data_IF_018332771386
#
_entry.id   IF_018332771386
#
_cell.length_a   1.000
_cell.length_b   1.000
_cell.length_c   1.000
_cell.angle_alpha   90.00
_cell.angle_beta   90.00
_cell.angle_gamma   90.00
#
_symmetry.space_group_name_H-M   'P 1'
#
loop_
_entity.id
_entity.type
_entity.pdbx_description
1 polymer ?
#
# COMPACT_ATOMS: atom_id res chain seq x y z
N UNK A 1 -22.76 -7.05 27.46
CA UNK A 1 -21.87 -7.23 26.49
C UNK A 1 -20.40 -8.21 26.86
N UNK A 2 -20.83 -9.30 26.84
CA UNK A 2 -19.29 -10.30 26.93
C UNK A 2 -18.26 -9.62 26.41
N UNK A 3 -17.08 -8.89 26.78
CA UNK A 3 -16.11 -8.46 26.37
C UNK A 3 -15.38 -10.14 25.84
N UNK A 4 -15.17 -10.25 24.39
CA UNK A 4 -14.18 -10.80 23.98
C UNK A 4 -12.91 -10.78 24.40
N UNK A 5 -12.38 -11.80 25.45
CA UNK A 5 -11.33 -12.11 25.39
C UNK A 5 -10.19 -11.93 24.06
N UNK A 6 -9.72 -10.65 23.73
CA UNK A 6 -8.59 -10.33 22.34
C UNK A 6 -7.71 -11.64 22.90
N UNK A 7 -7.91 -13.10 22.60
CA UNK A 7 -6.60 -14.03 22.69
C UNK A 7 -5.24 -13.44 21.87
N UNK A 8 -4.07 -13.63 22.59
CA UNK A 8 -2.78 -12.82 21.12
C UNK A 8 -3.23 -13.37 20.31
N UNK A 9 -3.03 -12.12 19.46
CA UNK A 9 -3.52 -12.13 17.71
C UNK A 9 -2.22 -11.96 17.15
N UNK A 10 -1.36 -12.66 16.99
CA UNK A 10 -0.64 -12.77 15.89
C UNK A 10 -0.66 -13.34 14.72
N UNK A 11 -1.12 -12.14 13.69
CA UNK A 11 -1.79 -12.48 12.14
C UNK A 11 -0.54 -14.07 11.77
N UNK A 12 -1.18 -15.21 11.53
CA UNK A 12 -0.10 -16.53 10.45
C UNK A 12 0.69 -16.22 9.41
N UNK A 13 0.19 -14.46 8.69
CA UNK A 13 1.14 -13.75 7.82
C UNK A 13 2.15 -13.21 8.23
N UNK A 14 2.22 -13.17 9.60
CA UNK A 14 4.28 -12.59 10.72
C UNK A 14 4.73 -14.10 11.12
N UNK A 15 4.05 -15.30 10.55
CA UNK A 15 4.48 -15.87 11.19
C UNK A 15 5.59 -16.58 9.37
N UNK A 16 6.94 -16.85 9.83
CA UNK A 16 7.66 -17.40 8.95
C UNK A 16 7.26 -18.59 9.08
N UNK A 17 6.44 -19.42 8.22
CA UNK A 17 6.27 -20.42 8.02
C UNK A 17 7.11 -21.49 7.06
N UNK A 18 8.02 -21.86 6.59
CA UNK A 18 8.47 -22.85 5.80
C UNK A 18 7.11 -24.11 4.92
N UNK A 19 6.12 -23.43 5.48
CA UNK A 19 5.14 -24.73 5.48
C UNK A 19 4.66 -25.24 3.65
N UNK A 20 5.08 -24.11 2.27
CA UNK A 20 4.88 -24.17 1.15
C UNK A 20 5.92 -24.51 0.20
N UNK A 21 5.85 -25.13 -0.51
CA UNK A 21 7.20 -25.37 -1.63
C UNK A 21 7.19 -24.24 -2.63
N UNK A 22 5.81 -23.38 -2.40
CA UNK A 22 5.88 -21.89 -3.31
C UNK A 22 5.36 -21.12 -1.89
N UNK A 23 6.24 -20.14 -1.62
CA UNK A 23 5.93 -18.98 -0.37
C UNK A 23 4.95 -18.09 -1.30
N UNK A 24 4.40 -17.68 -0.74
CA UNK A 24 4.01 -16.31 -0.80
C UNK A 24 5.07 -14.56 -0.28
N UNK A 25 5.32 -15.12 0.82
CA UNK A 25 6.63 -14.17 1.61
C UNK A 25 8.13 -14.94 1.24
N UNK A 26 8.96 -13.99 0.91
CA UNK A 26 10.13 -14.24 0.23
C UNK A 26 11.25 -13.15 1.27
N UNK A 27 10.97 -13.06 2.54
CA UNK A 27 11.51 -12.07 3.50
C UNK A 27 13.18 -12.48 3.25
N UNK A 28 13.25 -14.10 3.73
CA UNK A 28 14.83 -14.35 4.36
C UNK A 28 15.67 -14.19 2.77
N UNK A 29 14.76 -14.73 1.75
CA UNK A 29 15.79 -14.36 0.35
C UNK A 29 16.28 -13.03 0.00
N UNK A 30 15.08 -12.41 0.36
CA UNK A 30 15.32 -10.74 0.18
C UNK A 30 16.35 -10.39 1.18
N UNK A 31 16.70 -10.39 1.83
CA UNK A 31 17.92 -10.35 3.21
C UNK A 31 19.02 -11.33 3.42
N UNK A 32 19.07 -12.29 1.92
CA UNK A 32 20.38 -13.00 2.25
C UNK A 32 21.64 -12.59 2.37
N UNK A 33 21.95 -10.76 1.75
CA UNK A 33 23.13 -9.73 2.26
C UNK A 33 22.81 -9.56 3.36
N UNK A 34 22.17 -9.66 4.72
CA UNK A 34 21.64 -9.03 5.54
C UNK A 34 23.11 -8.65 6.57
N UNK A 35 24.44 -9.62 6.82
CA UNK A 35 25.87 -8.57 6.83
C UNK A 35 25.80 -7.37 6.75
N UNK A 36 25.97 -7.03 4.95
CA UNK A 36 26.13 -5.60 4.53
C UNK A 36 25.52 -4.80 5.26
N UNK A 37 24.06 -4.91 5.72
CA UNK A 37 23.11 -4.28 6.12
C UNK A 37 23.49 -3.90 7.39
N UNK A 38 23.83 -4.79 8.40
CA UNK A 38 24.64 -4.97 9.73
C UNK A 38 25.79 -3.80 9.56
N UNK A 39 26.90 -3.95 9.06
CA UNK A 39 27.74 -3.39 8.97
C UNK A 39 27.18 -1.95 8.99
N UNK A 40 26.75 -1.66 8.03
CA UNK A 40 25.98 0.08 7.77
C UNK A 40 25.33 0.67 9.22
N UNK A 41 24.45 -0.60 10.08
CA UNK A 41 23.58 -0.25 11.05
C UNK A 41 24.81 -0.08 12.37
N UNK A 42 25.56 -0.78 12.10
CA UNK A 42 26.93 -0.51 13.15
C UNK A 42 28.05 1.04 13.34
N UNK A 43 27.41 1.30 12.06
CA UNK A 43 28.41 2.41 11.81
C UNK A 43 26.91 3.49 12.49
N UNK A 44 25.87 3.69 12.48
CA UNK A 44 25.02 4.44 12.85
C UNK A 44 25.18 4.27 14.39
N UNK A 45 25.26 2.86 15.10
CA UNK A 45 25.66 2.90 16.61
C UNK A 45 26.70 3.27 17.30
N UNK A 46 27.70 3.61 16.41
CA UNK A 46 29.10 4.07 16.67
C UNK A 46 28.97 5.54 16.71
N UNK A 47 28.34 6.26 15.67
CA UNK A 47 28.02 7.85 15.58
C UNK A 47 27.20 8.08 16.79
N UNK A 48 26.08 7.20 17.30
CA UNK A 48 25.19 7.72 18.29
C UNK A 48 23.89 7.72 17.59
N UNK A 49 23.49 7.97 15.89
CA UNK A 49 22.80 9.22 15.35
C UNK A 49 21.41 8.12 15.13
N UNK A 50 20.57 8.01 16.05
CA UNK A 50 19.53 6.98 16.02
C UNK A 50 18.41 7.79 15.82
N UNK A 51 18.09 8.89 15.75
CA UNK A 51 16.69 9.99 15.87
C UNK A 51 17.12 11.01 14.82
N UNK A 52 16.12 10.62 13.75
CA UNK A 52 15.99 11.53 12.16
C UNK A 52 17.63 11.88 12.16
N UNK A 53 18.13 11.06 11.79
CA UNK A 53 19.83 10.82 11.68
C UNK A 53 19.92 11.06 10.18
N UNK A 54 21.68 11.04 9.76
CA UNK A 54 21.63 11.06 8.07
C UNK A 54 21.17 10.09 7.60
N UNK A 55 21.16 8.92 7.96
CA UNK A 55 20.51 8.08 6.93
C UNK A 55 18.97 8.47 6.38
N UNK A 56 18.56 9.35 6.91
CA UNK A 56 17.01 9.14 7.40
C UNK A 56 16.85 10.53 6.16
N UNK A 57 18.00 11.51 6.29
CA UNK A 57 18.16 12.78 4.96
C UNK A 57 18.47 12.30 4.01
N UNK A 58 19.19 10.90 3.78
CA UNK A 58 19.83 10.81 2.66
C UNK A 58 18.89 9.83 1.58
N UNK A 59 18.06 9.16 3.13
CA UNK A 59 16.75 7.98 2.04
C UNK A 59 15.79 9.32 1.71
N UNK A 60 15.26 10.77 2.75
CA UNK A 60 14.39 10.96 1.84
C UNK A 60 14.79 11.93 0.24
N UNK A 61 15.53 12.08 0.34
CA UNK A 61 16.49 12.68 -1.25
C UNK A 61 16.51 12.04 -2.11
N UNK A 62 16.98 10.85 -1.97
CA UNK A 62 16.81 9.62 -2.81
C UNK A 62 15.28 9.11 -3.23
N UNK A 63 14.72 9.26 -2.03
CA UNK A 63 13.03 8.47 -2.48
C UNK A 63 12.24 9.92 -3.37
N UNK A 64 12.57 11.08 -2.91
CA UNK A 64 11.72 11.96 -3.87
C UNK A 64 12.30 11.83 -5.37
N UNK A 65 14.07 11.65 -5.54
CA UNK A 65 14.24 11.87 -7.02
C UNK A 65 13.54 10.63 -7.11
N UNK A 66 13.54 9.42 -7.06
CA UNK A 66 12.95 7.96 -7.32
C UNK A 66 11.66 8.59 -7.88
N UNK A 67 10.65 8.95 -6.77
CA UNK A 67 9.32 9.09 -7.01
C UNK A 67 8.56 10.32 -7.99
N UNK A 68 10.04 11.01 -8.10
CA UNK A 68 9.61 12.75 -9.11
C UNK A 68 8.82 13.76 -7.60
N UNK A 69 9.19 13.67 -6.87
CA UNK A 69 8.51 14.71 -5.97
C UNK A 69 9.71 15.66 -5.44
N UNK A 70 9.34 17.01 -5.38
CA UNK A 70 10.38 18.06 -4.39
C UNK A 70 10.67 17.84 -3.04
N UNK A 71 9.71 16.86 -2.33
CA UNK A 71 10.39 16.42 -1.00
C UNK A 71 9.80 14.73 -0.45
N UNK A 72 10.44 14.11 0.00
CA UNK A 72 9.73 13.16 0.93
C UNK A 72 10.05 12.99 2.65
N UNK A 73 9.18 12.96 3.13
CA UNK A 73 9.02 12.72 4.91
C UNK A 73 9.45 11.48 5.22
N UNK A 74 10.22 10.85 5.89
CA UNK A 74 10.25 9.65 6.80
C UNK A 74 9.30 9.89 7.80
N UNK A 75 8.62 8.64 7.86
CA UNK A 75 7.58 8.53 9.07
C UNK A 75 7.44 6.61 9.98
N UNK A 76 6.95 7.07 10.95
CA UNK A 76 6.82 5.67 11.41
C UNK A 76 6.08 4.49 10.67
N UNK A 77 5.78 4.47 10.07
CA UNK A 77 4.90 3.54 9.08
C UNK A 77 3.74 3.79 8.17
N UNK A 78 3.45 3.55 7.15
CA UNK A 78 2.29 3.86 6.30
C UNK A 78 1.22 4.04 6.66
N UNK A 79 0.69 3.60 7.64
CA UNK A 79 -0.66 4.32 8.16
C UNK A 79 -0.45 5.55 8.99
N UNK A 80 0.76 5.98 9.71
CA UNK A 80 1.28 7.41 10.04
C UNK A 80 1.74 7.98 8.57
N UNK A 81 1.68 8.06 7.78
CA UNK A 81 1.79 7.99 6.40
C UNK A 81 0.69 8.66 6.02
N UNK A 82 -0.71 8.19 6.19
CA UNK A 82 -1.32 8.58 5.79
C UNK A 82 -2.60 9.36 6.85
N UNK A 83 -2.78 8.88 7.51
CA UNK A 83 -2.69 9.90 8.65
C UNK A 83 -2.41 11.16 9.39
N UNK A 84 -0.73 11.24 8.86
CA UNK A 84 -0.24 12.75 9.07
C UNK A 84 -0.20 13.55 7.86
N UNK A 85 -0.72 13.02 6.94
CA UNK A 85 -0.95 13.49 6.04
C UNK A 85 -2.44 14.40 5.87
N UNK A 86 -3.46 13.64 6.47
CA UNK A 86 -4.32 14.15 6.62
C UNK A 86 -4.73 15.52 7.56
N UNK A 87 -3.46 14.96 8.25
CA UNK A 87 -3.20 16.06 9.72
C UNK A 87 -2.34 17.49 8.96
N UNK A 88 -1.69 17.02 8.29
CA UNK A 88 -1.38 18.46 7.36
C UNK A 88 -1.87 19.02 6.48
N UNK A 89 -3.24 19.02 5.96
CA UNK A 89 -4.36 19.06 5.32
C UNK A 89 -5.56 19.91 6.16
N UNK A 90 -4.75 19.86 7.43
CA UNK A 90 -5.86 20.10 8.68
C UNK A 90 -7.42 19.35 8.44
N UNK A 91 -7.67 18.64 8.18
CA UNK A 91 -8.67 17.82 8.23
C UNK A 91 -8.63 16.94 9.42
N UNK A 92 -9.99 17.41 10.38
CA UNK A 92 -10.02 16.94 11.22
C UNK A 92 -11.79 16.37 11.26
N UNK A 93 -12.59 16.48 12.97
CA UNK A 93 -13.44 15.95 13.08
C UNK A 93 -14.90 17.08 12.59
N UNK A 94 -15.61 16.38 11.37
CA UNK A 94 -16.62 17.02 10.64
C UNK A 94 -16.27 16.77 9.30
N UNK A 95 -14.91 16.47 9.18
CA UNK A 95 -14.73 16.79 7.69
C UNK A 95 -15.00 15.51 6.97
N UNK A 96 -15.17 14.98 5.89
CA UNK A 96 -15.52 14.14 5.18
C UNK A 96 -14.29 13.82 3.85
N UNK A 97 -13.80 12.05 3.80
CA UNK A 97 -12.69 12.13 3.06
C UNK A 97 -13.03 11.01 1.97
N UNK A 98 -13.42 10.96 0.90
CA UNK A 98 -13.80 10.00 -0.38
C UNK A 98 -12.42 8.93 -0.30
N UNK A 99 -12.58 7.91 -0.54
CA UNK A 99 -12.22 6.47 -0.70
C UNK A 99 -12.73 5.45 -1.19
N UNK A 100 -12.46 4.31 -1.83
CA UNK A 100 -12.37 3.09 -1.65
C UNK A 100 -13.13 1.93 -0.74
N UNK A 101 -13.80 1.38 -0.70
CA UNK A 101 -14.40 0.00 0.16
C UNK A 101 -13.36 -1.14 0.01
N UNK A 102 -12.42 -1.11 -1.16
CA UNK A 102 -11.92 -2.09 -1.65
C UNK A 102 -10.59 -1.66 -1.30
N UNK A 103 -10.05 -1.50 0.02
CA UNK A 103 -8.69 -1.06 0.40
C UNK A 103 -8.30 -2.32 1.99
N UNK A 104 -7.16 -1.75 2.51
CA UNK A 104 -6.44 -2.35 3.58
C UNK A 104 -7.44 -1.71 4.48
N UNK A 105 -6.90 -1.84 5.70
CA UNK A 105 -7.79 -1.66 7.11
C UNK A 105 -7.21 0.03 7.69
N UNK A 106 -5.79 0.28 6.94
CA UNK A 106 -5.11 1.34 7.62
C UNK A 106 -5.49 2.33 6.65
N UNK A 107 -5.98 2.53 5.61
CA UNK A 107 -6.97 3.69 4.79
C UNK A 107 -7.73 4.03 5.53
N UNK A 108 -8.89 3.48 5.48
CA UNK A 108 -10.06 3.97 6.17
C UNK A 108 -9.41 4.09 7.96
N UNK A 109 -8.73 3.44 8.90
CA UNK A 109 -8.18 3.51 9.99
C UNK A 109 -8.01 5.25 9.98
N UNK A 110 -6.99 5.26 8.69
CA UNK A 110 -6.05 6.72 9.17
C UNK A 110 -7.27 7.80 9.19
N UNK A 111 -8.14 7.84 8.19
CA UNK A 111 -9.41 8.54 8.37
C UNK A 111 -10.03 8.80 9.14
N UNK A 112 -10.52 7.55 10.19
CA UNK A 112 -11.42 7.32 11.22
C UNK A 112 -10.73 8.38 12.44
N UNK A 113 -9.72 7.59 12.82
CA UNK A 113 -8.53 8.33 13.42
C UNK A 113 -8.06 9.91 13.19
N UNK A 114 -7.86 10.44 12.22
CA UNK A 114 -7.91 11.92 12.01
C UNK A 114 -8.79 12.43 12.49
N UNK A 115 -10.13 11.93 13.15
CA UNK A 115 -11.20 12.15 12.91
C UNK A 115 -12.27 12.69 11.79
N UNK A 116 -12.34 12.51 10.83
CA UNK A 116 -12.84 12.50 9.23
C UNK A 116 -13.67 11.04 9.57
N UNK A 117 -14.95 11.68 8.66
CA UNK A 117 -15.85 10.29 8.21
C UNK A 117 -15.33 10.15 6.47
N UNK A 118 -15.18 8.36 6.69
CA UNK A 118 -15.05 7.74 5.43
C UNK A 118 -16.19 7.90 4.39
N UNK A 119 -15.68 8.30 3.21
CA UNK A 119 -17.33 8.34 2.22
C UNK A 119 -16.49 7.58 1.12
N UNK A 120 -17.54 6.18 1.20
CA UNK A 120 -17.56 5.74 -0.02
C UNK A 120 -17.87 5.63 -1.15
N UNK A 121 -16.48 5.79 -2.71
CA UNK A 121 -17.12 5.74 -3.45
C UNK A 121 -16.71 3.97 -3.91
N UNK A 122 -17.46 3.07 -5.05
CA UNK A 122 -16.97 1.74 -5.39
C UNK A 122 -16.05 1.92 -6.46
N UNK A 123 -15.26 0.66 -6.29
CA UNK A 123 -14.02 0.19 -6.96
C UNK A 123 -14.65 0.14 -8.45
N UNK A 124 -13.73 0.05 -9.58
CA UNK A 124 -13.93 -0.14 -10.84
C UNK A 124 -13.34 -1.82 -11.03
N UNK A 125 -13.57 -2.12 -12.02
CA UNK A 125 -13.19 -3.39 -12.70
C UNK A 125 -11.26 -3.71 -12.68
N UNK A 126 -10.76 -2.75 -12.30
CA UNK A 126 -9.37 -2.33 -12.13
C UNK A 126 -8.70 -2.55 -10.45
N UNK A 127 -9.92 -2.43 -10.14
CA UNK A 127 -9.62 -2.67 -8.58
C UNK A 127 -9.75 -1.26 -7.53
N UNK A 128 -9.42 -0.10 -8.28
CA UNK A 128 -9.13 1.16 -7.81
C UNK A 128 -10.77 1.99 -7.63
N UNK A 129 -10.09 3.00 -6.71
CA UNK A 129 -11.78 3.93 -6.47
C UNK A 129 -12.01 4.37 -8.51
N UNK A 130 -13.33 4.05 -8.61
CA UNK A 130 -14.04 3.90 -9.88
C UNK A 130 -14.45 6.17 -9.90
N UNK A 131 -13.58 6.56 -10.42
CA UNK A 131 -13.40 8.16 -10.74
C UNK A 131 -15.24 8.67 -11.18
N UNK A 132 -16.01 7.82 -11.72
CA UNK A 132 -17.19 8.37 -12.02
C UNK A 132 -18.39 8.03 -10.67
N UNK A 133 -18.30 7.59 -9.78
CA UNK A 133 -18.39 7.31 -8.29
C UNK A 133 -18.59 8.21 -7.64
N UNK A 134 -16.36 9.18 -7.49
CA UNK A 134 -16.71 10.03 -7.09
C UNK A 134 -17.34 11.40 -7.06
N UNK A 135 -17.56 11.81 -8.10
CA UNK A 135 -18.09 13.47 -7.67
C UNK A 135 -19.17 13.46 -7.07
N UNK A 136 -20.24 12.48 -6.97
CA UNK A 136 -22.05 12.14 -6.78
C UNK A 136 -21.52 12.10 -5.10
N UNK A 137 -20.04 11.88 -4.69
CA UNK A 137 -20.11 11.86 -3.18
C UNK A 137 -19.67 12.85 -2.31
N UNK A 138 -19.16 13.74 -3.49
CA UNK A 138 -19.20 15.29 -2.67
C UNK A 138 -20.45 16.03 -1.89
N UNK A 139 -19.45 16.47 -0.55
CA UNK A 139 -20.79 17.52 0.09
C UNK A 139 -19.46 19.01 0.59
N UNK A 140 -20.34 19.36 1.07
CA UNK A 140 -19.30 20.94 1.98
C UNK A 140 -18.51 20.28 2.88
N UNK A 141 -18.62 19.36 3.26
CA UNK A 141 -17.56 18.98 4.12
C UNK A 141 -16.79 18.14 3.74
N UNK A 142 -16.43 17.71 2.38
CA UNK A 142 -15.98 17.03 1.81
C UNK A 142 -14.24 17.75 1.79
N UNK A 143 -13.35 17.02 2.11
CA UNK A 143 -11.59 17.83 2.06
C UNK A 143 -10.63 17.15 1.22
N UNK A 144 -10.62 16.00 0.82
CA UNK A 144 -9.93 14.96 0.40
C UNK A 144 -10.25 14.12 -0.28
N UNK A 145 -10.19 13.19 -1.43
CA UNK A 145 -10.13 12.24 -2.08
C UNK A 145 -8.92 11.55 -2.01
N UNK A 146 -8.85 10.33 -0.96
CA UNK A 146 -8.00 9.26 -1.03
C UNK A 146 -8.09 7.88 -1.75
N UNK A 147 -7.46 8.27 -3.09
CA UNK A 147 -7.92 7.06 -3.64
C UNK A 147 -6.60 6.26 -3.56
N UNK A 148 -6.71 4.95 -3.42
CA UNK A 148 -5.60 3.49 -3.36
C UNK A 148 -4.89 3.25 -4.38
N UNK A 149 -3.59 3.00 -4.92
CA UNK A 149 -3.47 2.56 -5.62
C UNK A 149 -3.20 0.58 -5.79
N UNK A 150 -4.45 0.46 -5.99
CA UNK A 150 -4.51 -1.12 -5.76
C UNK A 150 -3.42 -1.92 -5.92
N UNK A 151 -2.86 -2.84 -5.14
CA UNK A 151 -1.89 -4.13 -5.66
C UNK A 151 -0.90 -3.60 -6.47
N UNK A 152 -0.53 -1.95 -6.24
CA UNK A 152 0.53 -1.55 -7.14
C UNK A 152 0.18 -0.71 -8.59
N UNK A 153 -1.39 -1.03 -8.62
CA UNK A 153 -1.71 -0.01 -10.14
C UNK A 153 -2.10 1.52 -9.82
N UNK A 154 -1.88 2.37 -10.57
CA UNK A 154 -1.99 3.95 -10.30
C UNK A 154 -3.57 3.39 -10.81
N UNK A 155 -4.50 4.75 -10.27
CA UNK A 155 -5.93 5.01 -9.98
C UNK A 155 -5.85 6.05 -11.45
N UNK A 156 -6.53 6.57 -11.80
CA UNK A 156 -6.77 7.64 -12.76
C UNK A 156 -6.84 8.48 -12.21
N UNK A 157 -5.46 9.19 -12.53
CA UNK A 157 -5.25 9.91 -11.91
C UNK A 157 -5.42 11.55 -12.20
N UNK A 158 -5.15 11.68 -13.35
CA UNK A 158 -6.11 13.14 -14.15
C UNK A 158 -7.45 13.06 -13.63
N UNK A 159 -8.01 12.08 -14.22
CA UNK A 159 -9.83 12.18 -14.34
C UNK A 159 -10.10 12.64 -12.36
N UNK A 160 -9.55 12.07 -11.24
CA UNK A 160 -9.40 12.29 -9.72
C UNK A 160 -8.73 13.52 -9.64
N UNK A 161 -7.88 14.02 -10.35
CA UNK A 161 -7.67 15.66 -10.06
C UNK A 161 -8.27 16.38 -10.50
N UNK A 162 -9.01 16.25 -12.53
CA UNK A 162 -9.48 17.03 -12.89
C UNK A 162 -11.27 17.22 -11.46
N UNK A 163 -11.63 16.16 -10.57
CA UNK A 163 -13.02 16.46 -10.07
C UNK A 163 -12.24 17.08 -8.72
N UNK A 164 -10.97 16.83 -7.86
CA UNK A 164 -10.23 17.50 -6.86
C UNK A 164 -10.19 18.97 -7.00
N UNK A 165 -9.51 19.43 -8.51
CA UNK A 165 -9.29 21.25 -8.61
C UNK A 165 -10.70 21.58 -8.93
N UNK A 166 -11.84 20.64 -9.28
CA UNK A 166 -13.35 21.43 -9.54
C UNK A 166 -13.23 22.20 -8.53
N UNK A 167 -13.45 21.09 -7.07
CA UNK A 167 -14.25 21.08 -5.94
C UNK A 167 -13.12 21.95 -5.24
N UNK A 168 -12.04 22.18 -5.50
CA UNK A 168 -11.08 22.98 -4.46
C UNK A 168 -10.79 21.99 -3.41
N UNK A 169 -10.64 20.29 -3.55
CA UNK A 169 -10.62 19.28 -2.58
C UNK A 169 -8.87 18.67 -2.63
N UNK A 170 -8.63 18.30 -1.63
CA UNK A 170 -7.08 17.47 -1.35
C UNK A 170 -7.20 16.19 -2.52
N UNK A 171 -6.08 15.90 -3.22
CA UNK A 171 -5.71 14.37 -3.56
C UNK A 171 -4.74 13.83 -2.53
N UNK A 172 -4.89 13.15 -1.71
CA UNK A 172 -3.70 12.10 -0.69
C UNK A 172 -3.89 10.48 -1.57
N UNK A 173 -2.81 10.20 -1.93
CA UNK A 173 -2.96 9.03 -2.54
C UNK A 173 -1.97 8.04 -1.92
N UNK A 174 -3.28 7.04 -1.17
CA UNK A 174 -2.21 6.15 -0.91
C UNK A 174 -1.76 4.71 -1.47
N UNK A 175 -0.51 5.29 -1.73
CA UNK A 175 0.29 4.74 -2.26
C UNK A 175 1.31 3.37 -1.93
N UNK A 176 1.00 3.08 -0.97
CA UNK A 176 1.34 2.15 -0.20
C UNK A 176 1.58 0.41 -0.84
N UNK A 177 1.54 0.39 -2.37
CA UNK A 177 1.61 -0.44 -2.70
C UNK A 177 2.67 -0.47 -4.24
N UNK A 178 2.99 1.29 -4.28
CA UNK A 178 2.96 1.50 -6.05
C UNK A 178 4.43 2.19 -5.92
N UNK A 179 5.27 2.16 -5.06
CA UNK A 179 6.31 2.46 -5.35
C UNK A 179 7.33 1.89 -7.13
N UNK A 180 7.75 3.28 -7.35
CA UNK A 180 7.55 3.17 -8.63
C UNK A 180 6.85 3.07 -9.84
N UNK A 181 5.45 2.71 -9.39
CA UNK A 181 4.79 2.88 -10.54
C UNK A 181 4.98 4.27 -11.27
N UNK A 182 4.63 4.35 -12.59
CA UNK A 182 3.91 5.36 -13.80
C UNK A 182 2.92 5.43 -13.73
N UNK A 183 2.06 7.20 -14.09
CA UNK A 183 0.85 7.01 -14.59
C UNK A 183 0.91 8.12 -16.18
N UNK A 184 1.01 7.44 -17.37
CA UNK A 184 1.04 7.91 -18.44
C UNK A 184 2.61 8.63 -18.40
N UNK A 185 3.51 7.91 -18.31
CA UNK A 185 5.03 7.80 -18.22
C UNK A 185 5.47 8.81 -17.11
N UNK A 186 4.63 9.41 -16.06
CA UNK A 186 4.68 10.39 -15.01
C UNK A 186 5.23 9.50 -13.71
N UNK A 187 6.04 10.08 -13.19
CA UNK A 187 6.08 9.30 -11.37
C UNK A 187 4.63 9.70 -10.80
N UNK A 188 4.48 8.76 -10.21
CA UNK A 188 3.09 9.13 -9.17
C UNK A 188 3.19 9.57 -7.81
N UNK A 189 4.66 9.68 -7.57
CA UNK A 189 5.02 10.46 -6.19
C UNK A 189 4.85 11.93 -6.33
N UNK A 190 4.77 12.88 -7.12
CA UNK A 190 5.02 13.98 -7.51
C UNK A 190 3.23 14.02 -8.97
N UNK A 191 2.34 13.24 -8.13
CA UNK A 191 0.76 13.60 -8.75
C UNK A 191 -0.15 14.08 -7.03
N UNK A 192 -0.73 14.63 -7.49
CA UNK A 192 -1.95 15.02 -6.26
C UNK A 192 -1.22 15.80 -5.62
N UNK A 193 -1.83 16.00 -3.73
CA UNK A 193 -1.63 16.84 -3.26
C UNK A 193 -0.46 16.12 -2.28
N UNK A 194 -0.43 14.96 -1.90
CA UNK A 194 0.33 14.05 -1.24
C UNK A 194 0.30 12.71 -1.66
N UNK A 195 1.61 11.54 -1.01
CA UNK A 195 1.42 10.52 -1.61
C UNK A 195 2.08 9.72 -0.80
N UNK A 196 1.68 8.62 -0.02
CA UNK A 196 2.19 8.12 1.43
C UNK A 196 2.73 6.88 0.62
N UNK A 197 3.35 5.60 1.24
CA UNK A 197 4.32 4.57 0.82
C UNK A 197 4.29 4.35 2.09
N UNK A 198 4.52 2.78 2.60
CA UNK A 198 4.50 2.04 3.41
C UNK A 198 5.92 1.17 3.29
N UNK A 199 6.82 1.02 3.95
CA UNK A 199 8.18 0.40 4.37
C UNK A 199 7.92 -1.40 5.19
N UNK A 200 6.07 -1.38 5.34
CA UNK A 200 6.08 -2.46 6.01
C UNK A 200 6.70 -4.02 5.20
N UNK A 201 6.99 -4.92 6.10
CA UNK A 201 8.06 -6.02 5.84
C UNK A 201 7.64 -6.42 4.34
N UNK A 202 6.22 -6.97 4.12
CA UNK A 202 5.48 -7.55 3.19
C UNK A 202 5.47 -6.61 1.74
N UNK A 203 6.46 -5.15 1.97
CA UNK A 203 6.05 -4.57 0.95
C UNK A 203 7.37 -4.53 -0.36
N UNK A 204 7.02 -4.09 -1.42
CA UNK A 204 8.10 -4.12 -2.49
C UNK A 204 9.66 -3.78 -2.05
N UNK A 205 9.59 -2.41 -1.43
CA UNK A 205 10.48 -1.79 -0.76
C UNK A 205 10.09 -1.75 1.03
N UNK A 206 10.88 -2.15 1.74
CA UNK A 206 10.15 -2.60 3.07
C UNK A 206 11.56 -2.79 4.08
N UNK A 207 11.35 -2.46 5.29
CA UNK A 207 12.27 -3.05 6.23
C UNK A 207 12.32 -4.12 7.46
N UNK A 208 13.06 -3.72 8.04
CA UNK A 208 13.24 -4.93 9.84
C UNK A 208 12.06 -4.11 10.90
N UNK A 209 11.13 -4.38 9.96
CA UNK A 209 9.80 -4.05 11.27
C UNK A 209 8.61 -2.51 10.25
N UNK A 210 8.70 -1.55 11.11
CA UNK A 210 7.39 -0.16 10.00
C UNK A 210 8.75 0.41 9.87
N UNK A 211 8.05 1.62 8.97
CA UNK A 211 8.43 2.31 8.34
C UNK A 211 7.25 2.91 7.43
N UNK A 212 7.52 4.00 6.87
CA UNK A 212 6.90 4.48 5.69
C UNK A 212 6.85 6.12 5.37
N UNK A 213 6.71 6.51 3.95
CA UNK A 213 7.03 8.21 3.77
C UNK A 213 6.04 8.71 3.01
N UNK A 214 6.18 10.48 2.92
CA UNK A 214 4.80 11.07 2.33
C UNK A 214 5.94 11.41 1.29
N UNK A 215 5.34 12.16 0.09
CA UNK A 215 6.05 12.72 -0.87
C UNK A 215 4.99 13.84 -1.11
N UNK A 216 5.67 14.94 -1.94
CA UNK A 216 4.77 16.23 -1.97
C UNK A 216 5.98 17.54 -3.11
N UNK A 217 5.13 17.83 -3.81
CA UNK A 217 6.11 19.30 -4.52
C UNK A 217 5.17 20.34 -3.37
N UNK A 218 4.76 20.69 -2.15
CA UNK A 218 4.46 21.57 -1.88
C UNK A 218 5.46 22.02 -0.14
N UNK A 219 6.13 22.45 -0.15
CA UNK A 219 7.09 23.01 0.75
C UNK A 219 6.57 22.84 2.19
N UNK A 220 5.40 23.71 2.20
CA UNK A 220 4.58 24.37 3.35
C UNK A 220 4.01 22.92 3.48
N UNK A 221 3.08 21.78 2.88
CA UNK A 221 3.00 20.44 3.78
C UNK A 221 4.53 19.81 3.86
N UNK A 222 5.50 19.69 3.62
CA UNK A 222 6.84 18.97 3.60
C UNK A 222 6.92 19.61 5.32
N UNK A 223 7.21 21.03 4.97
CA UNK A 223 7.48 21.32 6.52
C UNK A 223 6.34 21.26 7.55
N UNK A 224 5.03 21.13 7.29
CA UNK A 224 4.28 21.10 8.34
C UNK A 224 4.46 18.89 8.96
N UNK A 225 4.40 18.57 7.95
CA UNK A 225 4.99 17.16 7.85
C UNK A 225 6.07 16.57 8.96
N UNK A 226 7.18 17.62 9.01
CA UNK A 226 8.27 17.27 10.00
C UNK A 226 8.01 17.58 11.38
N UNK A 227 6.63 18.66 11.60
CA UNK A 227 6.66 19.22 12.60
C UNK A 227 5.85 17.98 13.17
N UNK A 228 4.79 17.54 12.37
CA UNK A 228 3.47 16.52 12.80
C UNK A 228 4.19 15.32 13.37
N UNK A 229 5.20 14.78 12.49
CA UNK A 229 6.53 13.73 12.87
C UNK A 229 6.46 13.82 14.31
N UNK A 230 6.74 14.95 14.57
CA UNK A 230 8.50 15.11 15.91
C UNK A 230 7.82 16.01 16.78
N UNK A 231 7.03 15.76 17.41
CA UNK A 231 6.10 16.48 18.39
C UNK A 231 5.50 18.07 18.23
N UNK A 232 5.44 19.00 16.79
CA UNK A 232 6.19 20.05 16.50
C UNK A 232 7.23 20.67 16.90
N UNK A 233 8.18 19.97 17.30
CA UNK A 233 9.61 20.61 17.33
C UNK A 233 10.35 21.67 16.77
N UNK A 234 10.86 22.74 16.86
CA UNK A 234 11.25 23.16 15.57
C UNK A 234 12.81 23.67 16.23
N UNK A 235 12.78 23.27 17.17
CA UNK A 235 14.56 23.19 18.32
C UNK A 235 14.44 22.22 19.09
N UNK A 236 15.88 22.21 19.92
CA UNK A 236 15.86 21.75 21.43
C UNK A 236 14.35 22.16 22.04
N UNK A 237 14.46 23.59 22.22
CA UNK A 237 13.39 24.00 23.43
C UNK A 237 12.17 24.46 22.81
N UNK A 238 11.82 24.75 21.96
CA UNK A 238 10.46 25.02 21.07
C UNK A 238 9.76 24.44 20.65
N UNK A 239 8.50 24.07 21.20
CA UNK A 239 7.22 23.31 20.62
C UNK A 239 6.58 24.63 20.18
N UNK A 240 6.10 24.13 18.51
CA UNK A 240 5.85 25.31 17.95
C UNK A 240 4.15 24.88 17.74
N UNK A 241 3.98 23.30 18.21
CA UNK A 241 2.25 22.69 17.71
C UNK A 241 2.48 21.54 18.34
N UNK A 242 1.27 20.92 19.68
CA UNK A 242 1.40 19.97 20.33
C UNK A 242 0.96 18.83 18.80
N UNK A 243 1.74 17.90 18.51
CA UNK A 243 1.71 17.09 17.68
C UNK A 243 2.27 15.58 18.21
N UNK A 244 2.83 14.48 16.92
CA UNK A 244 2.91 13.07 17.11
C UNK A 244 4.76 12.84 17.28
N UNK A 245 5.07 11.37 18.08
CA UNK A 245 5.85 11.42 17.89
C UNK A 245 5.84 9.51 16.53
N UNK A 246 6.10 10.36 15.50
CA UNK A 246 6.01 9.16 13.78
C UNK A 246 7.35 9.10 13.21
N UNK A 247 8.26 9.06 13.62
CA UNK A 247 9.65 9.30 13.02
C UNK A 247 9.89 7.97 12.41
N UNK A 248 10.91 8.02 11.55
CA UNK A 248 11.60 6.77 10.71
C UNK A 248 12.76 6.64 11.60
N UNK A 249 13.15 5.37 12.10
CA UNK A 249 14.15 4.83 12.67
C UNK A 249 15.14 4.99 11.90
N UNK A 250 16.68 5.56 12.27
CA UNK A 250 17.51 5.59 11.46
C UNK A 250 18.05 4.45 10.82
N UNK A 251 18.33 3.33 11.92
CA UNK A 251 18.15 2.28 11.27
C UNK A 251 17.46 1.52 10.56
N UNK A 252 16.43 1.65 10.37
CA UNK A 252 15.23 1.38 8.90
C UNK A 252 15.63 1.99 8.16
N UNK A 253 16.13 3.15 8.13
CA UNK A 253 16.62 3.95 7.34
C UNK A 253 17.66 3.84 6.15
N UNK A 254 18.48 3.04 6.91
CA UNK A 254 19.99 1.71 6.30
C UNK A 254 19.40 0.68 5.24
N UNK A 255 18.61 0.22 6.46
CA UNK A 255 17.86 -0.85 5.62
C UNK A 255 16.65 -0.76 4.38
N UNK A 256 15.90 0.52 4.16
CA UNK A 256 15.24 1.09 3.08
C UNK A 256 16.33 1.30 2.21
N UNK A 257 17.23 2.11 2.71
CA UNK A 257 18.67 2.56 1.26
C UNK A 257 18.84 1.55 0.73
N UNK A 258 19.42 0.43 1.29
CA UNK A 258 19.85 -1.40 0.88
C UNK A 258 18.89 -1.26 -0.37
N UNK A 259 17.77 -1.66 -0.11
CA UNK A 259 16.79 -2.17 -0.60
C UNK A 259 16.14 -1.50 -2.30
N UNK A 260 16.58 0.05 -1.81
CA UNK A 260 16.22 1.27 -2.73
C UNK A 260 17.21 1.19 -3.93
N UNK A 261 18.49 0.63 -3.52
CA UNK A 261 19.50 -0.39 -4.41
C UNK A 261 18.79 -1.14 -5.53
N UNK A 262 18.21 -1.39 -5.15
CA UNK A 262 17.85 -3.27 -5.68
C UNK A 262 16.24 -2.85 -6.75
N UNK A 263 15.47 -2.06 -6.15
CA UNK A 263 14.39 -1.43 -6.33
C UNK A 263 13.86 -1.80 -7.46
N UNK A 264 14.70 -1.53 -8.71
CA UNK A 264 14.84 -1.57 -9.88
C UNK A 264 14.40 -2.69 -10.78
N UNK A 265 15.56 -3.84 -9.95
CA UNK A 265 15.58 -5.41 -9.80
C UNK A 265 13.98 -5.32 -9.40
N UNK A 266 13.91 -5.65 -8.54
CA UNK A 266 12.51 -6.53 -7.72
C UNK A 266 11.53 -5.91 -8.61
N UNK A 267 11.12 -4.66 -8.82
CA UNK A 267 10.27 -4.19 -10.04
C UNK A 267 10.18 -4.89 -11.21
N UNK A 268 11.14 -5.01 -11.95
CA UNK A 268 11.11 -5.53 -13.21
C UNK A 268 11.15 -7.34 -13.45
N UNK A 269 11.40 -7.89 -12.24
CA UNK A 269 10.94 -9.09 -12.02
C UNK A 269 9.82 -9.49 -11.81
N UNK A 270 8.96 -8.78 -10.67
CA UNK A 270 7.53 -8.55 -10.45
C UNK A 270 6.58 -8.63 -11.86
N UNK A 271 7.02 -7.42 -12.41
CA UNK A 271 6.41 -7.01 -13.83
C UNK A 271 6.31 -8.27 -14.44
N UNK A 272 7.68 -8.79 -14.72
CA UNK A 272 8.29 -9.88 -16.05
C UNK A 272 7.31 -11.33 -15.21
N UNK A 273 6.96 -11.55 -14.39
CA UNK A 273 6.56 -12.52 -13.76
C UNK A 273 4.81 -12.71 -13.95
N UNK A 274 3.91 -11.39 -13.15
CA UNK A 274 2.84 -11.60 -13.94
C UNK A 274 2.76 -11.04 -15.32
N UNK A 275 3.35 -10.77 -16.18
CA UNK A 275 3.10 -11.28 -17.22
C UNK A 275 3.46 -12.45 -17.80
N UNK A 276 4.28 -13.03 -17.28
CA UNK A 276 3.75 -14.67 -17.34
C UNK A 276 2.75 -15.35 -17.27
N UNK A 277 2.33 -14.81 -16.21
CA UNK A 277 1.15 -15.26 -15.62
C UNK A 277 0.12 -15.06 -16.32
N UNK A 278 0.01 -13.96 -16.86
CA UNK A 278 -1.16 -13.13 -17.90
C UNK A 278 -1.04 -14.06 -19.08
N UNK A 279 -0.45 -14.18 -19.49
CA UNK A 279 0.02 -14.81 -21.10
C UNK A 279 -0.69 -16.61 -20.76
N UNK A 280 -0.12 -17.41 -19.58
CA UNK A 280 -0.61 -18.78 -19.36
C UNK A 280 -2.12 -18.82 -18.77
N UNK A 281 -2.90 -17.80 -17.82
CA UNK A 281 -3.53 -18.16 -17.06
C UNK A 281 -5.18 -17.45 -17.72
N UNK A 282 -5.00 -15.96 -18.38
CA UNK A 282 -5.71 -15.85 -19.19
C UNK A 282 -6.39 -16.43 -20.14
N UNK A 283 -5.97 -17.52 -20.88
CA UNK A 283 -7.37 -18.72 -21.51
C UNK A 283 -7.43 -19.64 -20.73
N UNK A 284 -7.36 -19.76 -19.37
CA UNK A 284 -8.46 -20.55 -18.44
C UNK A 284 -9.59 -20.11 -17.94
N UNK A 285 -10.65 -21.23 -18.71
CA UNK A 285 -12.40 -20.40 -18.27
C UNK A 285 -11.94 -20.75 -16.76
N UNK A 286 -13.05 -19.40 -15.95
CA UNK A 286 -12.84 -19.67 -14.48
C UNK A 286 -11.66 -18.41 -13.56
N UNK A 287 -10.93 -17.91 -15.07
CA UNK A 287 -10.09 -17.08 -14.48
C UNK A 287 -9.96 -15.74 -15.26
N UNK A 288 -9.95 -14.68 -14.57
CA UNK A 288 -10.17 -13.04 -15.35
C UNK A 288 -8.74 -12.57 -14.80
N UNK A 289 -7.79 -12.57 -15.12
CA UNK A 289 -6.44 -11.93 -15.13
C UNK A 289 -6.76 -9.88 -15.48
N UNK A 290 -5.55 -9.93 -14.75
CA UNK A 290 -5.48 -7.94 -14.24
C UNK A 290 -5.65 -7.56 -15.69
N UNK A 291 -6.69 -6.47 -15.60
CA UNK A 291 -6.63 -5.81 -16.95
C UNK A 291 -5.25 -4.61 -16.67
N UNK A 292 -4.53 -4.53 -18.01
CA UNK A 292 -3.73 -3.91 -18.44
C UNK A 292 -3.76 -2.27 -19.02
N UNK A 293 -3.33 -1.07 -18.84
CA UNK A 293 -3.88 -0.41 -20.02
C UNK A 293 -2.48 0.09 -20.32
N UNK A 294 -2.00 0.44 -21.62
CA UNK A 294 -0.98 0.68 -21.83
C UNK A 294 0.07 1.89 -21.02
N UNK A 295 -0.92 2.80 -20.42
CA UNK A 295 -0.10 4.41 -20.18
C UNK A 295 0.36 3.84 -18.77
N UNK A 296 -0.14 2.69 -18.00
CA UNK A 296 -0.12 2.54 -16.61
C UNK A 296 1.16 1.77 -16.41
N UNK A 297 2.21 1.64 -15.61
CA UNK A 297 3.66 0.76 -15.50
C UNK A 297 2.82 0.69 -13.97
N UNK A 298 2.04 -0.55 -13.42
CA UNK A 298 1.38 -1.74 -12.92
C UNK A 298 3.03 -2.27 -12.07
N UNK A 299 3.33 -2.28 -10.70
CA UNK A 299 4.79 -2.88 -10.05
C UNK A 299 4.32 -4.22 -8.92
N UNK A 300 2.94 -4.42 -9.49
CA UNK A 300 3.10 -6.28 -8.70
C UNK A 300 3.31 -6.28 -7.53
N UNK A 301 2.60 -5.44 -6.60
CA UNK A 301 2.94 -5.31 -4.94
C UNK A 301 2.07 -7.03 -5.20
N UNK A 302 0.96 -6.89 -5.29
CA UNK A 302 0.51 -7.86 -5.49
C UNK A 302 -0.07 -8.60 -7.02
N UNK A 303 -0.41 -9.95 -7.43
CA UNK A 303 -0.56 -10.66 -8.47
C UNK A 303 -1.98 -10.97 -7.90
N UNK A 304 -3.08 -10.61 -8.67
CA UNK A 304 -4.34 -10.68 -8.36
C UNK A 304 -4.99 -11.13 -9.73
N UNK A 305 -5.97 -12.31 -9.28
CA UNK A 305 -6.57 -12.94 -10.01
C UNK A 305 -8.20 -12.88 -9.63
N UNK A 306 -9.24 -12.89 -10.93
CA UNK A 306 -10.46 -12.99 -9.98
C UNK A 306 -10.65 -14.44 -10.71
N UNK A 307 -11.49 -15.36 -9.81
CA UNK A 307 -11.40 -17.14 -10.19
C UNK A 307 -12.94 -16.87 -9.81
N UNK A 308 -13.88 -17.88 -10.81
CA UNK A 308 -14.91 -18.62 -9.98
C UNK A 308 -14.45 -19.65 -9.15
N UNK A 309 -15.68 -20.08 -7.76
CA UNK A 309 -14.84 -21.08 -7.29
C UNK A 309 -13.75 -20.49 -6.16
N UNK A 310 -13.49 -19.50 -5.84
CA UNK A 310 -11.87 -19.06 -5.28
C UNK A 310 -11.86 -19.44 -3.99
N UNK A 311 -12.41 -19.91 -3.32
CA UNK A 311 -12.20 -20.52 -1.97
C UNK A 311 -11.80 -21.93 -1.85
N UNK A 312 -12.91 -22.55 -2.96
CA UNK A 312 -11.96 -24.22 -3.35
C UNK A 312 -10.36 -24.11 -4.18
N UNK A 313 -10.26 -22.97 -4.77
CA UNK A 313 -9.06 -23.16 -5.94
C UNK A 313 -7.86 -22.42 -4.62
N UNK A 314 -8.38 -21.99 -3.39
CA UNK A 314 -7.26 -21.50 -2.72
C UNK A 314 -6.80 -22.42 -1.74
N UNK A 315 -7.56 -23.67 -1.41
CA UNK A 315 -7.89 -24.47 -0.58
C UNK A 315 -6.80 -26.02 -1.81
N UNK A 316 -7.43 -25.98 -2.74
CA UNK A 316 -6.61 -26.65 -3.41
C UNK A 316 -5.01 -26.84 -3.86
N UNK A 317 -4.25 -25.36 -4.07
CA UNK A 317 -3.64 -24.47 -4.34
C UNK A 317 -2.53 -24.93 -2.79
N UNK A 318 -3.38 -24.59 -2.00
CA UNK A 318 -2.92 -24.67 -0.37
C UNK A 318 -2.57 -26.44 0.15
N UNK A 319 -2.79 -26.90 -0.44
CA UNK A 319 -3.15 -28.70 -0.18
C UNK A 319 -1.98 -29.43 -1.43
N UNK A 320 -1.68 -28.36 -2.15
CA UNK A 320 -0.80 -28.80 -3.26
C UNK A 320 0.99 -27.93 -3.25
N UNK A 321 1.02 -27.45 -2.35
CA UNK A 321 2.11 -26.34 -1.50
C UNK A 321 2.34 -25.30 -2.01
N UNK A 322 1.20 -24.69 -2.50
CA UNK A 322 1.35 -22.81 -3.10
C UNK A 322 0.57 -22.09 -1.92
N UNK A 323 1.16 -20.95 -1.34
CA UNK A 323 0.88 -20.31 -0.43
C UNK A 323 -0.31 -18.89 -1.38
N UNK A 324 -0.91 -19.61 -1.61
CA UNK A 324 -2.16 -18.73 -2.49
C UNK A 324 -2.86 -17.50 -1.23
N UNK A 325 -3.17 -16.31 -1.35
CA UNK A 325 -3.83 -15.40 -0.29
C UNK A 325 -4.74 -14.77 -0.63
N UNK A 326 -5.95 -14.03 -0.12
CA UNK A 326 -6.73 -13.46 -0.23
C UNK A 326 -6.60 -11.75 0.16
N UNK A 327 -6.61 -11.25 -0.36
CA UNK A 327 -6.41 -9.84 -0.08
C UNK A 327 -7.79 -8.98 -1.07
N UNK A 328 -9.16 -8.57 -0.14
CA UNK A 328 -9.34 -9.17 1.29
C UNK A 328 -10.53 -9.24 1.16
N UNK A 329 -11.07 -10.93 1.94
CA UNK A 329 -12.90 -11.51 1.76
C UNK A 329 -13.68 -10.86 2.29
N UNK A 330 -13.31 -9.73 2.75
CA UNK A 330 -14.55 -8.39 3.36
C UNK A 330 -14.14 -7.44 2.81
N UNK A 331 -14.94 -6.38 2.26
CA UNK A 331 -14.59 -5.07 1.83
C UNK A 331 -14.70 -4.29 3.15
N UNK A 332 -14.28 -2.86 3.30
CA UNK A 332 -14.25 -2.53 4.52
C UNK A 332 -15.55 -1.41 5.17
N UNK A 333 -16.42 -1.78 3.95
CA UNK A 333 -18.05 -1.09 4.41
C UNK A 333 -18.90 -2.01 5.03
N UNK A 334 -18.02 -3.56 5.06
CA UNK A 334 -18.95 -4.71 5.99
C UNK A 334 -18.06 -5.38 6.81
N UNK A 335 -17.42 -4.40 7.26
CA UNK A 335 -15.85 -4.67 8.27
C UNK A 335 -16.64 -4.23 9.66
N UNK A 336 -16.85 -5.21 11.21
CA UNK A 336 -17.69 -4.85 12.18
C UNK A 336 -17.02 -3.52 12.63
N UNK A 337 -15.74 -3.01 12.54
CA UNK A 337 -15.48 -1.55 12.64
C UNK A 337 -16.08 -0.45 11.87
N UNK A 338 -16.62 -0.50 10.91
CA UNK A 338 -17.39 0.40 10.02
C UNK A 338 -18.79 0.33 9.94
N UNK A 339 -19.19 -0.46 11.48
CA UNK A 339 -20.80 -0.62 11.42
C UNK A 339 -21.51 0.59 11.56
N UNK A 340 -20.72 1.85 12.10
CA UNK A 340 -21.24 3.32 12.09
C UNK A 340 -21.36 3.56 10.83
N UNK A 341 -20.96 3.69 10.09
CA UNK A 341 -21.33 4.04 8.46
C UNK A 341 -22.24 3.92 8.11
N UNK A 342 -23.12 3.08 8.50
CA UNK A 342 -24.70 2.26 8.08
C UNK A 342 -24.64 1.58 6.97
N UNK A 343 -23.56 1.22 6.59
CA UNK A 343 -23.56 0.35 4.80
C UNK A 343 -23.99 -1.18 5.14
N UNK A 344 -24.50 -1.67 4.31
CA UNK A 344 -24.47 -3.17 4.05
C UNK A 344 -24.47 -3.51 2.95
N UNK A 345 -24.62 -4.80 2.56
CA UNK A 345 -24.39 -5.90 1.59
C UNK A 345 -25.37 -5.44 0.19
N UNK A 346 -24.77 -5.20 -0.52
CA UNK A 346 -24.93 -4.57 -1.91
C UNK A 346 -25.16 -3.43 -2.19
N UNK A 347 -24.19 -2.40 -1.08
CA UNK A 347 -24.60 -0.82 -1.20
C UNK A 347 -22.99 -0.85 -2.43
N UNK A 348 -21.79 -1.60 -2.28
CA UNK A 348 -21.28 -1.39 -3.56
C UNK A 348 -20.82 -2.67 -4.17
N UNK A 349 -21.33 -3.29 -4.87
CA UNK A 349 -21.64 -4.74 -5.41
C UNK A 349 -20.11 -4.80 -6.42
N UNK A 350 -19.23 -3.55 -6.81
CA UNK A 350 -17.91 -3.93 -7.50
C UNK A 350 -17.28 -4.82 -6.39
N UNK A 351 -17.27 -3.60 -5.30
CA UNK A 351 -15.83 -4.25 -4.33
C UNK A 351 -16.09 -5.34 -4.00
N UNK A 352 -18.08 -5.81 -3.51
CA UNK A 352 -18.14 -7.24 -2.91
C UNK A 352 -17.37 -8.38 -3.68
N UNK A 353 -18.16 -8.10 -4.84
CA UNK A 353 -17.60 -9.05 -6.23
C UNK A 353 -16.34 -9.26 -6.36
N UNK A 354 -15.49 -8.34 -5.99
CA UNK A 354 -13.77 -8.30 -6.18
C UNK A 354 -13.53 -9.16 -5.12
N UNK A 355 -13.83 -8.79 -3.52
CA UNK A 355 -13.86 -9.31 -2.57
C UNK A 355 -13.92 -11.06 -2.58
N UNK A 356 -15.62 -11.15 -3.19
CA UNK A 356 -15.69 -12.97 -3.37
C UNK A 356 -14.99 -13.78 -4.17
N UNK A 357 -14.64 -12.56 -5.26
CA UNK A 357 -13.19 -13.37 -6.25
C UNK A 357 -11.81 -13.56 -6.42
N UNK A 358 -11.27 -12.52 -5.68
CA UNK A 358 -10.01 -12.16 -5.63
C UNK A 358 -8.91 -13.13 -5.59
N UNK A 359 -7.95 -13.96 -5.66
CA UNK A 359 -6.61 -14.57 -5.51
C UNK A 359 -5.33 -14.00 -5.71
N UNK A 360 -4.64 -14.28 -4.64
CA UNK A 360 -3.44 -13.30 -4.66
C UNK A 360 -2.66 -14.81 -5.32
N UNK A 361 -1.70 -14.28 -6.28
CA UNK A 361 -0.76 -15.64 -6.72
C UNK A 361 0.94 -14.92 -5.92
N UNK A 362 1.82 -16.02 -5.51
CA UNK A 362 3.46 -15.46 -5.44
C UNK A 362 3.43 -14.56 -6.64
N UNK A 363 4.47 -13.34 -6.55
CA UNK A 363 4.67 -12.72 -7.70
C UNK A 363 6.58 -11.96 -7.57
N UNK A 364 6.61 -12.69 -6.44
CA UNK A 364 8.12 -12.04 -5.99
C UNK A 364 9.26 -12.00 -6.82
N UNK A 365 10.09 -11.30 -6.44
CA UNK A 365 11.45 -11.22 -7.55
C UNK A 365 12.27 -13.00 -7.42
N UNK A 366 11.98 -13.97 -6.26
CA UNK A 366 12.77 -15.05 -6.13
C UNK A 366 11.49 -16.20 -6.72
N UNK A 367 10.51 -15.84 -7.45
CA UNK A 367 9.82 -17.00 -7.45
C UNK A 367 10.46 -17.64 -8.97
N UNK A 368 10.45 -18.97 -8.95
CA UNK A 368 11.21 -19.24 -9.95
C UNK A 368 10.12 -19.99 -11.69
N UNK A 369 10.66 -19.88 -12.68
CA UNK A 369 10.09 -20.10 -13.73
C UNK A 369 9.03 -21.15 -13.59
N UNK A 370 9.78 -22.64 -12.84
CA UNK A 370 9.44 -23.76 -12.75
C UNK A 370 8.27 -24.07 -12.14
N UNK A 371 8.12 -23.06 -10.86
CA UNK A 371 7.44 -22.77 -10.35
C UNK A 371 6.23 -22.22 -10.18
N UNK A 372 6.33 -20.95 -11.29
CA UNK A 372 5.18 -20.58 -12.00
C UNK A 372 4.63 -21.63 -12.91
N UNK A 373 5.30 -21.90 -13.33
CA UNK A 373 4.38 -23.32 -14.45
C UNK A 373 3.97 -24.65 -13.64
N UNK A 374 4.38 -25.17 -12.51
CA UNK A 374 3.62 -25.58 -11.34
C UNK A 374 2.26 -24.78 -11.40
N UNK A 375 2.52 -23.70 -10.65
CA UNK A 375 1.06 -22.85 -10.58
C UNK A 375 0.04 -23.00 -11.19
N UNK A 376 0.38 -22.60 -12.52
CA UNK A 376 -0.25 -22.80 -13.92
C UNK A 376 -0.71 -24.31 -14.04
N UNK A 377 -0.10 -24.81 -14.39
CA UNK A 377 -0.57 -26.36 -14.57
C UNK A 377 -1.85 -26.86 -13.32
N UNK A 378 -1.39 -26.48 -11.75
CA UNK A 378 -2.36 -26.21 -10.66
C UNK A 378 -4.13 -25.69 -11.12
N UNK A 379 -3.44 -24.62 -11.50
CA UNK A 379 -4.77 -23.86 -12.01
C UNK A 379 -5.55 -24.17 -13.16
N UNK A 380 -4.95 -24.47 -14.25
CA UNK A 380 -5.03 -25.19 -15.13
C UNK A 380 -5.91 -26.86 -14.80
N UNK A 381 -5.37 -27.94 -13.97
CA UNK A 381 -6.00 -29.06 -13.66
C UNK A 381 -7.08 -28.72 -12.49
N UNK A 382 -7.82 -27.87 -11.96
CA UNK A 382 -8.74 -27.68 -11.16
C UNK A 382 -9.70 -27.15 -11.86
N UNK A 383 -9.64 -26.31 -13.20
CA UNK A 383 -11.09 -25.84 -13.87
C UNK A 383 -11.25 -27.27 -15.08
N UNK A 384 -9.94 -28.04 -15.14
CA UNK A 384 -10.29 -28.95 -15.91
C UNK A 384 -9.25 -29.19 -17.24
#
# INVERSE_FOLDING_TARGET
MATARVQNYLPEQYRVTEQFDINHNYLPQQFSDHDEILAKIREVVIRGDFTLGSEVDKLEQEYAELCGAAHAIGVGSGTDALFLSLKALDIDKGDEVITTPFTFYATIGAIVTSGAKPVFADAGIDYNIDPDQIESRITSRTKAIMPVHWSGKPCDLDRIQSIADKHGIAVVADACHAIKATYKDRKIGGLGTLACYSFHPLKNLNVWGDGGIVTTNSAAHADRLRLLRNHGLVGRDECRMFAYNSRLDTVQAVVARHLLGKIDHITRSRVANAEYFDKHLGAISGITVPYREPHIYQVYHLYMVLCERRDELQHYLIANGVDAKVHYPTPMHLQPAAAFLGHKRGDFPVAERIAASALSLPVHEFITRAQQDRVIRLIRGFYG
#
